data_IF_004494652550
#
_entry.id   IF_004494652550
#
_cell.length_a   1.000
_cell.length_b   1.000
_cell.length_c   1.000
_cell.angle_alpha   90.00
_cell.angle_beta   90.00
_cell.angle_gamma   90.00
#
_symmetry.space_group_name_H-M   'P 1'
#
loop_
_entity.id
_entity.type
_entity.pdbx_description
1 polymer ?
#
# COMPACT_ATOMS: atom_id res chain seq x y z
N UNK A 1 10.12 8.69 17.40
CA UNK A 1 10.33 7.68 16.24
C UNK A 1 10.17 8.08 14.74
N UNK A 2 11.50 7.69 14.27
CA UNK A 2 11.48 7.65 12.81
C UNK A 2 11.59 6.66 11.99
N UNK A 3 10.68 6.50 10.97
CA UNK A 3 9.74 5.49 9.86
C UNK A 3 10.16 6.38 8.23
N UNK A 4 10.68 5.80 7.83
CA UNK A 4 10.68 5.69 6.04
C UNK A 4 9.68 4.91 5.20
N UNK A 5 8.94 5.05 4.84
CA UNK A 5 8.04 4.18 4.03
C UNK A 5 7.82 3.97 2.76
N UNK A 6 7.72 3.74 1.91
CA UNK A 6 7.67 3.38 0.49
C UNK A 6 6.41 2.88 -0.22
N UNK A 7 5.84 3.08 -1.30
CA UNK A 7 4.69 2.60 -1.71
C UNK A 7 4.98 2.97 -3.31
N UNK A 8 4.71 1.43 -3.81
CA UNK A 8 5.13 1.44 -5.37
C UNK A 8 4.38 0.18 -6.03
N UNK A 9 2.72 -0.20 -5.18
CA UNK A 9 1.62 -0.62 -5.81
C UNK A 9 1.00 -0.21 -6.67
N UNK A 10 1.22 1.33 -6.57
CA UNK A 10 0.31 1.90 -7.33
C UNK A 10 0.74 2.20 -8.55
N UNK A 11 0.14 2.93 -9.22
CA UNK A 11 1.13 3.75 -10.96
C UNK A 11 2.08 4.65 -10.64
N UNK A 12 1.70 5.20 -9.86
CA UNK A 12 2.80 6.73 -8.88
C UNK A 12 4.16 5.82 -7.59
N UNK A 13 5.15 5.86 -7.75
CA UNK A 13 5.93 5.69 -6.57
C UNK A 13 5.25 6.59 -5.41
N UNK A 14 5.21 6.56 -4.47
CA UNK A 14 5.41 7.46 -3.11
C UNK A 14 6.77 6.91 -1.93
N UNK A 15 7.15 8.15 -1.48
CA UNK A 15 7.77 7.56 -0.60
C UNK A 15 7.15 8.51 0.96
N UNK A 16 7.82 8.48 1.89
CA UNK A 16 7.08 9.17 3.15
C UNK A 16 8.16 9.07 4.15
N UNK A 17 8.63 10.19 5.04
CA UNK A 17 9.13 10.26 6.44
C UNK A 17 7.92 10.43 7.30
N UNK A 18 7.66 9.42 8.55
CA UNK A 18 6.98 9.63 9.45
C UNK A 18 8.10 10.24 10.63
N UNK A 19 7.79 11.53 11.55
CA UNK A 19 8.43 11.55 12.39
C UNK A 19 7.85 12.14 13.77
N UNK A 20 8.10 11.53 14.65
CA UNK A 20 7.05 11.88 15.99
C UNK A 20 5.49 12.44 16.13
N UNK A 21 4.78 12.12 14.77
CA UNK A 21 3.38 12.40 14.13
C UNK A 21 3.41 13.46 12.96
N UNK A 22 4.41 13.84 12.22
CA UNK A 22 4.51 14.34 11.19
C UNK A 22 4.80 13.65 10.30
N UNK A 23 4.30 14.00 8.92
CA UNK A 23 4.63 13.10 7.23
C UNK A 23 4.97 13.84 6.42
N UNK A 24 5.80 13.84 5.79
CA UNK A 24 6.82 14.63 5.13
C UNK A 24 7.10 13.30 3.86
N UNK A 25 6.05 13.98 2.63
CA UNK A 25 5.65 12.85 1.42
C UNK A 25 6.43 13.83 0.66
N UNK A 26 6.44 13.00 -0.63
CA UNK A 26 7.18 12.99 -2.26
C UNK A 26 6.43 11.98 -2.86
N UNK A 27 6.27 12.24 -4.29
CA UNK A 27 5.68 11.25 -5.20
C UNK A 27 6.57 11.54 -6.24
N UNK A 28 6.62 10.25 -7.01
CA UNK A 28 7.00 10.75 -8.67
C UNK A 28 6.35 11.55 -9.62
N UNK A 29 7.28 12.43 -10.33
CA UNK A 29 6.14 12.76 -11.32
C UNK A 29 5.66 12.32 -12.21
N UNK A 30 5.93 11.10 -12.63
CA UNK A 30 5.72 10.02 -13.71
C UNK A 30 5.56 8.91 -13.37
N UNK A 31 4.57 7.59 -13.97
CA UNK A 31 3.78 6.31 -13.04
C UNK A 31 4.86 5.78 -14.25
N UNK A 32 6.37 5.56 -15.18
CA UNK A 32 7.28 5.22 -15.42
C UNK A 32 8.69 4.49 -14.06
N UNK A 33 8.69 3.50 -14.36
CA UNK A 33 10.09 2.58 -13.97
C UNK A 33 9.89 3.20 -12.22
N UNK A 34 9.48 2.47 -11.66
CA UNK A 34 9.51 2.44 -10.59
C UNK A 34 11.27 2.38 -9.70
N UNK A 35 11.67 1.39 -10.21
CA UNK A 35 12.84 1.24 -9.96
C UNK A 35 14.03 2.25 -10.40
N UNK A 36 13.50 3.07 -11.37
CA UNK A 36 14.25 4.07 -11.43
C UNK A 36 14.33 5.12 -10.99
N UNK A 37 13.11 5.22 -9.90
CA UNK A 37 12.33 6.91 -9.56
C UNK A 37 12.35 6.63 -7.79
N UNK A 38 12.10 5.14 -7.06
CA UNK A 38 12.23 5.48 -5.27
C UNK A 38 13.32 5.62 -4.84
N UNK A 39 14.40 5.68 -5.30
CA UNK A 39 16.07 5.82 -4.71
C UNK A 39 16.45 7.20 -4.61
N UNK A 40 15.85 8.12 -6.09
CA UNK A 40 16.25 9.33 -6.07
C UNK A 40 14.84 10.03 -5.40
N UNK A 41 13.85 9.62 -5.06
CA UNK A 41 12.66 10.22 -4.19
C UNK A 41 13.20 9.65 -3.04
N UNK A 42 14.04 9.02 -2.39
CA UNK A 42 14.15 9.02 -0.54
C UNK A 42 15.83 9.36 -0.74
N UNK A 43 16.58 9.96 -1.23
CA UNK A 43 17.71 11.00 -1.60
C UNK A 43 16.94 12.37 -1.41
N UNK A 44 15.68 12.29 -1.82
CA UNK A 44 15.42 13.78 -1.84
C UNK A 44 14.79 14.16 -1.10
N UNK A 45 13.87 13.74 -0.26
CA UNK A 45 13.15 13.32 0.87
C UNK A 45 14.07 13.27 2.45
N UNK A 46 15.03 12.43 2.04
CA UNK A 46 16.53 12.44 3.32
C UNK A 46 17.32 13.98 3.48
N UNK A 47 17.40 14.28 2.23
CA UNK A 47 18.22 15.37 1.79
C UNK A 47 17.35 17.25 1.98
N UNK A 48 16.29 16.97 2.18
CA UNK A 48 15.25 18.64 2.14
C UNK A 48 14.66 17.99 3.87
N UNK A 49 14.60 17.08 4.33
CA UNK A 49 14.59 16.89 5.48
C UNK A 49 15.31 16.50 7.19
N UNK A 50 16.71 16.80 6.47
CA UNK A 50 17.76 16.60 6.86
C UNK A 50 18.34 15.42 8.31
N UNK A 51 17.57 14.30 7.59
CA UNK A 51 17.73 12.61 7.97
C UNK A 51 18.82 12.23 7.22
N UNK A 52 18.90 11.00 7.61
CA UNK A 52 19.40 9.83 6.81
C UNK A 52 18.74 8.34 7.25
N UNK A 53 19.03 7.45 6.17
CA UNK A 53 18.62 6.21 6.48
C UNK A 53 19.08 5.36 7.83
N UNK A 54 20.26 5.51 8.16
CA UNK A 54 20.94 5.16 9.75
C UNK A 54 20.14 5.67 11.14
N UNK A 55 19.30 7.00 10.86
CA UNK A 55 18.46 7.68 11.80
C UNK A 55 16.91 6.90 11.84
N UNK A 56 16.88 5.61 11.14
CA UNK A 56 15.56 5.64 11.16
C UNK A 56 15.80 4.37 12.11
N UNK A 57 13.99 4.11 12.62
CA UNK A 57 13.86 3.19 13.70
C UNK A 57 13.29 2.22 12.67
N UNK A 58 12.81 2.29 11.71
CA UNK A 58 11.57 1.11 11.17
C UNK A 58 11.69 1.78 9.71
N UNK A 59 11.30 0.56 8.62
CA UNK A 59 11.41 0.86 7.25
C UNK A 59 9.57 0.47 7.22
N UNK A 60 9.15 0.86 6.37
CA UNK A 60 7.55 0.35 5.97
C UNK A 60 7.56 0.62 4.59
N UNK A 61 7.27 -0.80 3.80
CA UNK A 61 6.62 -1.26 2.66
C UNK A 61 4.90 -1.80 2.51
N UNK A 62 4.41 -1.19 1.24
CA UNK A 62 3.11 -1.77 0.80
C UNK A 62 3.57 -3.72 -0.10
N UNK A 63 3.05 -4.22 0.90
CA UNK A 63 3.58 -5.65 0.30
C UNK A 63 2.57 -5.85 -0.45
N UNK A 64 1.74 -5.16 -1.10
CA UNK A 64 0.67 -5.47 -1.83
C UNK A 64 -0.81 -5.96 -0.96
N UNK A 65 -1.69 -6.21 -1.83
CA UNK A 65 -2.34 -6.28 -3.54
C UNK A 65 -1.73 -4.91 -4.74
N UNK A 66 -1.51 -5.50 -5.67
CA UNK A 66 -1.39 -4.36 -6.42
C UNK A 66 -0.51 -5.05 -7.45
N UNK A 67 0.43 -3.63 -8.14
CA UNK A 67 1.11 -4.01 -9.15
C UNK A 67 2.37 -5.08 -9.32
N UNK A 68 2.11 -6.14 -9.49
CA UNK A 68 3.12 -7.62 -9.09
C UNK A 68 4.63 -7.12 -9.50
N UNK A 69 4.98 -5.73 -10.16
CA UNK A 69 6.60 -5.25 -10.40
C UNK A 69 6.77 -4.33 -9.53
N UNK A 70 5.57 -3.80 -9.18
CA UNK A 70 5.94 -2.53 -7.78
C UNK A 70 5.93 -3.33 -6.59
N UNK A 71 5.30 -3.99 -6.23
CA UNK A 71 5.19 -4.84 -4.92
C UNK A 71 6.89 -5.50 -4.48
N UNK A 72 6.91 -5.96 -6.05
CA UNK A 72 8.49 -6.47 -5.85
C UNK A 72 9.71 -5.59 -5.77
N UNK A 73 9.66 -4.48 -6.47
CA UNK A 73 10.47 -3.54 -6.36
C UNK A 73 10.56 -2.71 -4.81
N UNK A 74 8.83 -2.06 -4.04
CA UNK A 74 9.19 -1.75 -2.82
C UNK A 74 9.85 -2.65 -1.97
N UNK A 75 9.50 -4.21 -2.20
CA UNK A 75 9.68 -4.97 -1.20
C UNK A 75 11.35 -5.31 -1.16
N UNK A 76 11.87 -5.23 -2.22
CA UNK A 76 13.53 -5.55 -2.20
C UNK A 76 14.20 -4.00 -1.88
N UNK A 77 13.73 -2.89 -2.27
CA UNK A 77 14.72 -1.84 -1.77
C UNK A 77 14.18 -1.54 -0.03
N UNK A 78 12.95 -1.51 0.35
CA UNK A 78 12.69 -1.28 2.05
C UNK A 78 13.56 -2.50 2.65
N UNK A 79 13.88 -4.01 2.19
CA UNK A 79 14.18 -4.83 2.94
C UNK A 79 15.78 -4.93 2.86
N UNK A 80 16.21 -3.79 2.05
CA UNK A 80 17.73 -3.45 1.24
C UNK A 80 18.17 -3.00 2.68
N UNK A 81 17.56 -1.66 2.76
CA UNK A 81 17.53 -0.95 3.16
C UNK A 81 17.34 -1.40 5.18
N UNK A 82 16.32 -2.22 5.46
CA UNK A 82 16.17 -3.05 6.79
C UNK A 82 17.73 -3.32 6.99
N UNK A 83 18.21 -4.82 6.08
CA UNK A 83 19.52 -5.28 6.44
C UNK A 83 20.78 -4.43 6.25
N UNK A 84 21.08 -3.22 5.69
CA UNK A 84 22.07 -2.38 5.38
C UNK A 84 22.29 -2.15 6.90
N UNK A 85 20.33 -1.14 7.52
CA UNK A 85 20.96 -0.48 8.35
C UNK A 85 20.67 -1.24 10.01
N UNK A 86 20.77 -2.54 9.55
CA UNK A 86 20.02 -3.65 10.52
C UNK A 86 18.41 -2.82 11.52
N UNK A 87 17.60 -2.59 10.83
CA UNK A 87 16.10 -1.85 11.61
C UNK A 87 15.04 -2.95 11.11
N UNK A 88 14.43 -3.08 11.85
CA UNK A 88 13.03 -4.06 11.58
C UNK A 88 12.59 -2.97 10.40
N UNK A 89 11.90 -4.19 9.68
CA UNK A 89 10.68 -3.63 8.47
C UNK A 89 9.31 -3.81 8.98
N UNK A 90 8.32 -3.17 8.81
CA UNK A 90 6.86 -2.81 8.73
C UNK A 90 6.14 -3.29 7.18
N UNK A 91 5.53 -4.26 7.32
CA UNK A 91 5.12 -4.61 5.79
C UNK A 91 3.20 -4.34 5.90
N UNK A 92 2.94 -3.73 5.16
CA UNK A 92 1.33 -3.10 5.37
C UNK A 92 0.50 -3.87 4.09
N UNK A 93 -0.54 -4.01 4.30
CA UNK A 93 -1.33 -4.41 3.24
C UNK A 93 -1.90 -3.31 2.31
N UNK A 94 -1.76 -3.28 1.16
CA UNK A 94 -2.06 -2.03 0.04
C UNK A 94 -3.86 -1.75 0.63
N UNK A 95 -4.56 -2.52 0.50
CA UNK A 95 -6.37 -2.31 0.82
C UNK A 95 -6.58 -1.79 2.14
N UNK A 96 -5.25 -1.96 3.60
CA UNK A 96 -5.54 -0.95 5.02
C UNK A 96 -4.72 0.04 4.54
N UNK A 97 -3.70 0.65 3.47
CA UNK A 97 -3.15 2.09 3.49
C UNK A 97 -4.01 2.49 2.51
N UNK A 98 -5.08 1.94 2.06
CA UNK A 98 -5.86 3.05 1.06
C UNK A 98 -7.25 3.15 2.35
N UNK A 99 -7.30 2.00 3.16
CA UNK A 99 -8.37 2.40 4.22
C UNK A 99 -8.17 3.28 5.47
N UNK A 100 -6.68 3.45 5.73
CA UNK A 100 -5.72 4.79 6.12
C UNK A 100 -6.24 5.97 5.68
N UNK A 101 -6.17 5.94 4.90
CA UNK A 101 -6.56 7.43 3.78
C UNK A 101 -7.74 7.99 4.08
N UNK A 102 -8.80 7.01 4.58
CA UNK A 102 -9.90 7.08 5.13
C UNK A 102 -10.03 7.18 6.92
N UNK A 103 -9.03 7.41 7.44
CA UNK A 103 -8.93 7.08 8.71
C UNK A 103 -9.82 8.41 9.42
N UNK A 104 -10.98 7.95 10.62
CA UNK A 104 -11.94 8.58 11.36
C UNK A 104 -13.02 8.88 10.57
N UNK A 105 -13.42 8.27 9.74
CA UNK A 105 -14.34 8.14 8.78
C UNK A 105 -15.32 7.35 9.17
N UNK A 106 -16.54 7.58 9.36
CA UNK A 106 -17.30 6.52 10.51
C UNK A 106 -18.16 5.89 9.44
N UNK A 107 -18.49 4.61 9.89
CA UNK A 107 -19.22 3.87 9.12
C UNK A 107 -18.58 2.58 8.05
N UNK A 108 -18.84 1.24 7.63
CA UNK A 108 -18.20 0.78 6.35
C UNK A 108 -17.11 1.46 5.37
N UNK A 109 -15.86 1.11 5.20
CA UNK A 109 -15.23 1.28 3.90
C UNK A 109 -14.71 0.20 3.31
N UNK A 110 -15.04 0.41 1.93
CA UNK A 110 -14.85 -0.98 1.20
C UNK A 110 -13.86 -0.39 0.46
N UNK A 111 -12.30 -1.15 0.33
CA UNK A 111 -11.29 -0.78 -0.29
C UNK A 111 -10.81 -1.56 -1.53
N UNK A 112 -11.29 -1.23 -2.36
CA UNK A 112 -11.05 -1.92 -3.95
C UNK A 112 -9.21 -1.54 -5.09
N UNK A 113 -8.88 -2.40 -5.11
CA UNK A 113 -7.76 -2.38 -6.22
C UNK A 113 -8.27 -3.35 -7.54
N UNK A 114 -8.31 -2.22 -8.45
CA UNK A 114 -8.47 -2.84 -9.50
C UNK A 114 -7.38 -3.91 -10.15
N UNK A 115 -8.43 -5.25 -10.41
CA UNK A 115 -7.33 -6.81 -10.76
C UNK A 115 -7.59 -6.79 -12.28
N UNK A 116 -8.23 -5.92 -12.83
CA UNK A 116 -8.54 -6.53 -14.09
C UNK A 116 -9.58 -7.43 -14.47
N UNK A 117 -10.33 -7.17 -16.03
CA UNK A 117 -11.30 -8.37 -16.63
C UNK A 117 -12.15 -8.65 -15.51
N UNK A 118 -13.18 -7.07 -14.32
CA UNK A 118 -13.89 -7.23 -13.74
C UNK A 118 -13.80 -7.77 -12.52
N UNK A 119 -12.13 -8.42 -12.25
CA UNK A 119 -12.16 -8.48 -11.06
C UNK A 119 -11.11 -7.14 -10.23
N UNK A 120 -11.67 -7.14 -8.90
CA UNK A 120 -10.42 -6.72 -7.97
C UNK A 120 -9.81 -7.43 -6.71
N UNK A 121 -9.07 -7.05 -5.97
CA UNK A 121 -8.31 -7.00 -4.75
C UNK A 121 -9.83 -5.74 -3.69
N UNK A 122 -10.20 -6.93 -3.06
CA UNK A 122 -10.95 -6.22 -2.00
C UNK A 122 -11.04 -6.23 -0.83
N UNK A 123 -11.51 -5.53 0.13
CA UNK A 123 -11.46 -5.84 1.69
C UNK A 123 -12.56 -4.85 1.88
N UNK A 124 -13.28 -5.08 3.28
CA UNK A 124 -14.36 -4.34 4.04
C UNK A 124 -13.60 -4.06 5.67
N UNK A 125 -14.07 -3.05 5.94
CA UNK A 125 -13.23 -2.62 7.26
C UNK A 125 -14.42 -1.64 7.76
N UNK A 126 -14.54 -1.30 8.89
CA UNK A 126 -15.02 -1.10 10.12
C UNK A 126 -14.68 0.11 11.06
N UNK A 127 -13.85 1.10 11.29
CA UNK A 127 -12.43 1.77 11.86
C UNK A 127 -11.31 0.59 11.79
N UNK A 128 -11.13 -0.06 12.39
CA UNK A 128 -9.84 -0.87 12.32
C UNK A 128 -10.43 -2.44 12.50
N UNK A 129 -11.34 -2.60 12.37
CA UNK A 129 -12.24 -3.87 12.41
C UNK A 129 -12.40 -4.30 10.85
N UNK A 130 -11.99 -5.85 10.60
CA UNK A 130 -11.84 -6.34 9.47
C UNK A 130 -13.49 -7.06 8.56
N UNK A 131 -14.41 -6.25 8.57
CA UNK A 131 -15.75 -7.20 8.43
C UNK A 131 -15.38 -7.77 7.08
N UNK A 132 -14.28 -7.82 6.08
CA UNK A 132 -14.31 -9.06 5.18
C UNK A 132 -12.93 -8.96 4.56
N UNK A 133 -12.25 -9.99 4.73
CA UNK A 133 -10.95 -10.44 5.07
C UNK A 133 -10.71 -9.92 3.05
N UNK A 134 -8.73 -9.47 3.07
CA UNK A 134 -8.52 -8.97 1.87
C UNK A 134 -8.65 -10.27 0.91
N UNK A 135 -8.94 -10.28 -0.43
CA UNK A 135 -9.52 -11.16 -1.48
C UNK A 135 -9.25 -10.62 -2.52
N UNK A 136 -9.08 -12.09 -3.26
CA UNK A 136 -9.55 -11.14 -4.81
C UNK A 136 -10.93 -11.88 -5.15
N UNK A 137 -11.48 -11.45 -5.79
CA UNK A 137 -13.41 -10.98 -6.26
C UNK A 137 -13.44 -10.68 -7.78
N UNK A 138 -14.61 -11.28 -8.16
CA UNK A 138 -15.32 -10.26 -9.28
C UNK A 138 -16.13 -9.33 -8.60
N UNK A 139 -16.25 -8.20 -9.21
CA UNK A 139 -16.37 -7.01 -8.68
C UNK A 139 -18.27 -7.24 -8.53
N UNK A 140 -19.00 -7.53 -9.55
CA UNK A 140 -20.20 -7.70 -9.19
C UNK A 140 -20.63 -8.51 -8.16
N UNK A 141 -20.23 -9.34 -8.12
CA UNK A 141 -20.46 -10.44 -6.79
C UNK A 141 -20.38 -10.22 -5.77
N UNK A 142 -19.47 -9.31 -5.26
CA UNK A 142 -18.22 -8.76 -4.23
C UNK A 142 -19.60 -7.55 -3.93
N UNK A 143 -20.07 -6.82 -4.47
CA UNK A 143 -21.08 -5.75 -4.16
C UNK A 143 -22.20 -6.17 -3.72
N UNK A 144 -22.82 -7.11 -4.73
CA UNK A 144 -24.02 -7.68 -4.19
C UNK A 144 -24.02 -8.28 -2.24
N UNK A 145 -22.75 -8.77 -1.60
CA UNK A 145 -22.60 -8.95 -0.62
C UNK A 145 -22.33 -7.56 0.66
N UNK A 146 -22.16 -6.67 -0.13
CA UNK A 146 -21.68 -5.29 1.31
C UNK A 146 -23.53 -5.43 1.59
N UNK A 147 -23.11 -4.43 2.60
CA UNK A 147 -23.84 -3.80 4.06
C UNK A 147 -24.35 -2.83 3.07
N UNK A 148 -25.91 -2.48 3.49
CA UNK A 148 -26.12 -1.39 2.35
C UNK A 148 -25.30 -0.15 2.00
N UNK A 149 -25.21 0.66 3.04
CA UNK A 149 -24.18 1.82 3.01
C UNK A 149 -23.00 1.85 3.21
N UNK A 150 -22.20 1.93 2.28
CA UNK A 150 -20.90 1.74 2.35
C UNK A 150 -19.70 2.32 1.37
N UNK A 151 -18.56 3.08 2.32
CA UNK A 151 -17.90 4.55 1.20
C UNK A 151 -17.03 3.27 0.40
N UNK A 152 -16.41 3.77 -0.59
CA UNK A 152 -15.90 3.12 -1.68
C UNK A 152 -13.96 3.76 -1.08
N UNK A 153 -13.06 3.35 -1.76
CA UNK A 153 -11.42 3.82 -1.75
C UNK A 153 -10.88 3.19 -2.64
N UNK A 154 -10.08 3.77 -3.88
CA UNK A 154 -9.47 2.61 -4.66
C UNK A 154 -10.04 2.60 -6.19
N UNK A 155 -9.30 2.20 -7.14
CA UNK A 155 -9.31 2.60 -8.43
C UNK A 155 -10.32 1.51 -9.21
N UNK A 156 -10.99 1.03 -9.00
CA UNK A 156 -12.08 -0.12 -9.91
C UNK A 156 -12.97 0.60 -10.41
N UNK A 157 -12.64 0.83 -11.87
CA UNK A 157 -13.71 1.25 -12.86
C UNK A 157 -15.53 1.20 -12.57
N UNK A 158 -15.94 2.49 -12.53
CA UNK A 158 -17.42 2.05 -12.48
C UNK A 158 -17.68 2.59 -11.23
N UNK A 159 -17.50 2.27 -10.24
CA UNK A 159 -17.25 2.95 -8.47
C UNK A 159 -16.86 4.23 -8.46
N UNK A 160 -17.98 4.85 -8.06
CA UNK A 160 -17.51 6.12 -7.59
C UNK A 160 -17.63 6.42 -6.53
N UNK A 161 -16.14 6.81 -6.38
CA UNK A 161 -15.64 7.47 -4.94
C UNK A 161 -16.65 8.25 -4.27
N UNK A 162 -16.75 8.05 -2.96
CA UNK A 162 -18.02 8.19 -2.11
C UNK A 162 -17.73 9.80 -1.77
N UNK A 163 -16.28 10.13 -1.73
CA UNK A 163 -15.38 11.17 -1.36
C UNK A 163 -14.92 11.63 -2.18
N UNK A 164 -14.34 12.76 -2.43
CA UNK A 164 -13.28 13.47 -3.52
C UNK A 164 -11.99 13.49 -2.80
N UNK A 165 -12.00 13.25 -1.30
CA UNK A 165 -10.94 12.99 -0.15
C UNK A 165 -10.49 11.88 -0.38
N UNK A 166 -11.28 10.47 -0.93
CA UNK A 166 -10.88 9.06 -0.68
C UNK A 166 -9.87 8.67 -1.84
N UNK A 167 -8.91 8.15 -0.81
CA UNK A 167 -7.63 8.03 -1.80
C UNK A 167 -8.17 6.73 -2.89
N UNK A 168 -7.16 7.30 -4.42
CA UNK A 168 -7.69 6.51 -5.31
C UNK A 168 -6.40 5.06 -5.38
N UNK A 169 -5.34 5.17 -4.62
CA UNK A 169 -4.51 4.54 -4.73
C UNK A 169 -3.92 4.79 -3.64
N UNK A 170 -3.26 3.43 -2.98
CA UNK A 170 -2.32 3.87 -1.79
C UNK A 170 -1.32 4.26 -1.99
N UNK A 171 -1.21 4.95 -0.88
CA UNK A 171 0.46 6.37 -0.60
C UNK A 171 1.04 6.16 0.69
N UNK A 172 2.46 6.50 0.57
CA UNK A 172 3.36 6.31 1.54
C UNK A 172 3.09 7.13 2.81
N UNK A 173 2.55 8.04 3.03
CA UNK A 173 2.10 9.13 3.51
C UNK A 173 0.91 8.31 4.65
N UNK A 174 -0.02 7.52 4.15
CA UNK A 174 -0.76 6.66 4.82
C UNK A 174 -0.36 5.49 5.23
N UNK A 175 0.48 4.63 4.63
CA UNK A 175 1.66 4.10 5.08
C UNK A 175 2.14 4.20 6.24
N UNK A 176 2.97 5.80 6.10
CA UNK A 176 3.48 5.38 7.52
C UNK A 176 3.15 5.98 8.44
N UNK A 177 1.55 6.39 8.79
CA UNK A 177 0.55 6.82 9.49
C UNK A 177 0.20 5.22 10.34
N UNK A 178 -0.28 4.28 9.28
CA UNK A 178 -0.40 3.06 9.31
C UNK A 178 0.69 2.43 10.44
N UNK A 179 1.85 2.23 9.45
CA UNK A 179 2.81 1.16 9.83
C UNK A 179 3.80 2.13 11.43
N UNK A 180 3.25 3.29 11.96
CA UNK A 180 3.93 3.58 12.82
C UNK A 180 2.43 3.49 14.13
N UNK A 181 1.90 2.84 14.22
CA UNK A 181 0.89 2.81 15.07
C UNK A 181 0.59 1.13 14.93
N UNK A 182 1.80 0.47 14.48
CA UNK A 182 1.35 -0.99 14.30
C UNK A 182 3.27 -1.48 14.28
N UNK A 183 4.20 -1.00 15.34
CA UNK A 183 5.59 -1.18 15.21
C UNK A 183 5.30 -2.74 16.01
N UNK A 184 4.78 -3.41 16.82
CA UNK A 184 4.65 -4.84 17.18
C UNK A 184 4.31 -5.14 16.04
N UNK A 185 4.33 -5.25 14.60
CA UNK A 185 4.32 -6.02 13.77
C UNK A 185 5.43 -5.85 13.20
N UNK A 186 6.62 -5.79 13.22
CA UNK A 186 7.94 -5.26 12.86
C UNK A 186 8.59 -6.72 12.77
N UNK A 187 9.03 -6.63 11.85
CA UNK A 187 9.75 -8.20 11.37
C UNK A 187 11.16 -7.87 10.81
N UNK A 188 11.99 -8.73 11.09
CA UNK A 188 13.57 -8.78 10.16
C UNK A 188 13.33 -8.43 8.50
N UNK A 189 12.45 -8.71 7.76
CA UNK A 189 12.56 -8.53 6.51
C UNK A 189 10.55 -8.64 6.19
N UNK A 190 10.21 -8.24 5.39
CA UNK A 190 8.66 -7.87 4.66
C UNK A 190 8.95 -9.19 3.52
N UNK A 191 7.75 -9.49 3.25
CA UNK A 191 7.12 -10.26 2.40
C UNK A 191 6.20 -9.99 1.65
N UNK A 192 6.23 -10.04 0.12
CA UNK A 192 5.13 -9.97 -0.75
C UNK A 192 4.11 -10.51 -0.42
N UNK A 193 2.61 -10.18 -0.32
CA UNK A 193 1.43 -10.25 -0.34
C UNK A 193 0.83 -10.73 -1.61
N UNK A 194 0.50 -11.91 -2.21
CA UNK A 194 -0.16 -12.20 -3.69
C UNK A 194 -1.37 -13.05 -3.35
N UNK A 195 -2.48 -11.83 -3.43
CA UNK A 195 -4.05 -12.78 -3.27
C UNK A 195 -4.22 -13.45 -4.43
N UNK A 196 -3.86 -13.29 -5.74
CA UNK A 196 -3.90 -14.26 -7.27
C UNK A 196 -2.66 -14.62 -7.64
N UNK A 197 -2.56 -15.66 -7.76
CA UNK A 197 -1.67 -16.06 -8.61
C UNK A 197 -1.14 -15.12 -9.99
N UNK A 198 0.16 -14.93 -10.34
CA UNK A 198 0.75 -14.04 -11.61
C UNK A 198 0.22 -14.27 -12.69
N UNK A 199 0.12 -13.54 -13.56
CA UNK A 199 -0.60 -13.56 -14.92
C UNK A 199 0.11 -14.87 -15.38
N UNK A 200 1.35 -14.90 -15.64
CA UNK A 200 1.77 -15.98 -16.34
C UNK A 200 1.50 -17.47 -15.70
N UNK A 201 1.72 -17.73 -14.51
CA UNK A 201 1.12 -18.79 -13.79
C UNK A 201 0.06 -18.62 -14.47
N UNK A 202 -1.20 -18.10 -14.47
CA UNK A 202 -2.64 -18.20 -14.70
C UNK A 202 -2.46 -18.54 -15.78
N UNK A 203 -1.70 -18.27 -17.21
CA UNK A 203 -1.84 -18.34 -18.32
C UNK A 203 -1.57 -19.86 -18.63
N UNK A 204 -0.15 -20.57 -17.99
CA UNK A 204 0.31 -22.11 -17.47
C UNK A 204 -0.75 -22.63 -17.32
N UNK A 205 -1.49 -22.63 -16.54
CA UNK A 205 -2.68 -23.76 -16.21
C UNK A 205 -3.78 -23.92 -17.12
N UNK A 206 -3.73 -22.76 -17.83
CA UNK A 206 -4.82 -22.86 -18.74
C UNK A 206 -4.75 -23.83 -20.11
N UNK A 207 -3.47 -23.97 -20.44
CA UNK A 207 -2.94 -24.87 -21.44
C UNK A 207 -2.44 -25.73 -21.19
N UNK A 208 -2.72 -26.36 -20.25
CA UNK A 208 -2.13 -27.89 -19.37
C UNK A 208 -3.76 -28.50 -19.17
#
# INVERSE_FOLDING_TARGET
MKLLAIETTAPVATVALWRDGEVTRYSADDTKKHAETVLPLVERLLAETGETLSAMDYFAVDIGPGSFTGVRIGVCIANAFGYAMQKPMIGCNALETLREALYGVSGPVCTMIDARNGNAYAALYEGENVLLEPKAVAVAEYLDRLPGIVRFAGDVPGLAQSDPASARYPDAGALARLAARRTERAQERALPLYLRASQAERLHKREA
#
